data_IF_545814449686
#
_entry.id   IF_545814449686
#
_cell.length_a   1.000
_cell.length_b   1.000
_cell.length_c   1.000
_cell.angle_alpha   90.00
_cell.angle_beta   90.00
_cell.angle_gamma   90.00
#
_symmetry.space_group_name_H-M   'P 1'
#
loop_
_entity.id
_entity.type
_entity.pdbx_description
1 polymer ?
#
# COMPACT_ATOMS: atom_id res chain seq x y z
N UNK A 1 4.51 26.15 -21.31
CA UNK A 1 5.66 26.43 -20.92
C UNK A 1 5.83 26.15 -19.35
N UNK A 2 7.39 26.45 -18.82
CA UNK A 2 7.16 26.36 -17.18
C UNK A 2 8.12 27.35 -17.35
N UNK A 3 9.18 27.99 -16.11
CA UNK A 3 9.57 28.74 -15.59
C UNK A 3 10.26 28.20 -14.66
N UNK A 4 11.78 27.92 -14.45
CA UNK A 4 12.47 27.71 -13.38
C UNK A 4 13.01 29.48 -13.03
N UNK A 5 12.90 29.92 -11.64
CA UNK A 5 12.91 30.75 -11.25
C UNK A 5 13.99 30.94 -9.83
N UNK A 6 14.93 31.35 -9.69
CA UNK A 6 16.15 31.24 -8.50
C UNK A 6 16.93 32.25 -8.51
N UNK A 7 17.73 32.74 -7.17
CA UNK A 7 18.55 33.86 -6.89
C UNK A 7 19.53 32.83 -5.96
N UNK A 8 20.09 31.55 -6.56
CA UNK A 8 21.22 30.84 -6.43
C UNK A 8 22.23 31.52 -6.75
N UNK A 9 23.02 32.03 -6.35
CA UNK A 9 24.39 32.36 -6.52
C UNK A 9 25.07 32.31 -5.33
N UNK A 10 26.42 32.17 -5.01
CA UNK A 10 27.76 31.45 -3.81
C UNK A 10 27.82 33.41 -3.31
N UNK A 11 27.34 34.79 -3.83
CA UNK A 11 27.89 35.29 -3.41
C UNK A 11 27.16 35.98 -3.15
N UNK A 12 25.50 35.78 -3.48
CA UNK A 12 24.30 36.51 -2.92
C UNK A 12 24.13 36.54 -1.35
N UNK A 13 22.85 36.61 -0.67
CA UNK A 13 21.93 37.07 0.82
C UNK A 13 20.77 36.44 0.46
N UNK A 14 20.64 36.26 1.45
CA UNK A 14 19.17 35.86 1.77
C UNK A 14 17.99 36.33 1.17
N UNK A 15 17.46 35.83 0.15
CA UNK A 15 16.40 36.21 -0.39
C UNK A 15 14.80 35.66 -0.30
N UNK A 16 13.95 36.74 -0.61
CA UNK A 16 12.70 35.79 -0.91
C UNK A 16 12.21 36.19 -1.95
N UNK A 17 11.49 35.00 -3.23
CA UNK A 17 11.20 35.45 -4.30
C UNK A 17 9.42 35.45 -4.00
N UNK A 18 9.11 36.46 -4.79
CA UNK A 18 7.30 36.26 -5.48
C UNK A 18 7.29 36.75 -6.84
N UNK A 19 6.65 35.93 -7.40
CA UNK A 19 6.45 35.90 -9.10
C UNK A 19 4.92 35.63 -9.22
N UNK A 20 4.17 37.07 -9.88
CA UNK A 20 3.38 37.06 -10.64
C UNK A 20 2.70 37.30 -11.48
N UNK A 21 1.06 37.19 -12.23
CA UNK A 21 0.63 37.88 -13.10
C UNK A 21 0.53 39.00 -13.38
N UNK A 22 0.76 39.72 -14.36
CA UNK A 22 0.09 40.87 -14.55
C UNK A 22 -0.40 41.36 -15.73
N UNK A 23 -1.67 40.60 -16.33
CA UNK A 23 -2.52 40.45 -17.88
C UNK A 23 -2.46 42.18 -17.97
N UNK A 24 -2.39 43.35 -17.23
CA UNK A 24 -3.39 44.17 -17.45
C UNK A 24 -2.07 45.52 -17.46
N UNK A 25 -0.91 45.04 -16.92
CA UNK A 25 0.35 45.96 -16.66
C UNK A 25 0.00 47.10 -15.55
N UNK A 26 -0.53 46.46 -14.60
CA UNK A 26 -1.19 47.71 -13.38
C UNK A 26 -0.84 46.38 -12.11
N UNK A 27 -0.02 47.06 -11.11
CA UNK A 27 0.60 46.40 -10.02
C UNK A 27 -0.48 46.63 -8.88
N UNK A 28 -1.59 46.82 -9.03
CA UNK A 28 -2.72 46.81 -8.37
C UNK A 28 -3.52 45.56 -8.27
N UNK A 29 -3.64 45.25 -9.47
CA UNK A 29 -4.31 44.17 -10.30
C UNK A 29 -4.03 42.81 -10.38
N UNK A 30 -2.39 42.72 -9.76
CA UNK A 30 -1.58 41.60 -9.86
C UNK A 30 -1.70 39.95 -9.33
N UNK A 31 -2.12 39.21 -9.89
CA UNK A 31 -1.98 37.58 -9.65
C UNK A 31 -0.97 36.80 -8.86
N UNK A 32 -0.69 36.85 -7.41
CA UNK A 32 0.51 35.53 -7.06
C UNK A 32 -0.17 34.49 -7.81
N UNK A 33 1.23 34.12 -8.27
CA UNK A 33 1.09 32.72 -9.17
C UNK A 33 1.93 31.38 -7.86
N UNK A 34 3.22 32.01 -7.04
CA UNK A 34 4.63 31.45 -6.84
C UNK A 34 5.16 32.04 -5.79
N UNK A 35 5.52 31.74 -4.42
CA UNK A 35 6.69 32.07 -3.81
C UNK A 35 7.78 31.34 -3.08
N UNK A 36 9.11 31.78 -2.73
CA UNK A 36 9.46 30.50 -2.35
C UNK A 36 10.52 31.51 -1.20
N UNK A 37 11.15 31.08 0.28
CA UNK A 37 12.16 31.74 0.75
C UNK A 37 13.50 31.48 1.13
N UNK A 38 13.45 29.65 1.40
CA UNK A 38 14.44 29.37 1.32
C UNK A 38 14.41 28.09 0.87
N UNK A 39 15.35 27.43 -0.04
CA UNK A 39 15.78 26.38 -0.85
C UNK A 39 16.96 25.83 -1.09
N UNK A 40 16.93 24.97 -0.95
CA UNK A 40 17.91 23.78 -0.74
C UNK A 40 18.38 22.82 -1.87
N UNK A 41 17.70 22.80 -2.96
CA UNK A 41 18.01 21.78 -3.99
C UNK A 41 19.22 22.37 -4.90
N UNK A 42 19.80 23.50 -5.51
CA UNK A 42 20.41 23.63 -6.34
C UNK A 42 21.92 23.84 -5.71
N UNK A 43 23.34 23.14 -6.10
CA UNK A 43 24.55 22.95 -5.29
C UNK A 43 25.16 24.46 -5.64
N UNK A 44 26.26 24.85 -4.70
CA UNK A 44 26.84 26.11 -5.28
C UNK A 44 26.42 27.51 -4.69
N UNK A 45 25.11 27.56 -3.97
CA UNK A 45 24.30 28.83 -3.52
C UNK A 45 24.42 29.12 -2.70
N UNK A 46 24.42 30.31 -2.00
CA UNK A 46 24.57 31.20 -0.71
C UNK A 46 23.72 29.94 0.12
N UNK A 47 23.72 30.39 1.45
CA UNK A 47 23.09 29.95 2.37
C UNK A 47 21.59 29.40 2.56
N UNK A 48 20.44 30.85 1.94
CA UNK A 48 19.57 30.99 2.04
C UNK A 48 19.57 31.63 0.79
N UNK A 49 18.75 30.84 -0.64
CA UNK A 49 18.14 31.24 -1.46
C UNK A 49 16.97 30.94 -1.98
N UNK A 50 16.54 31.82 -2.86
CA UNK A 50 14.82 31.36 -3.07
C UNK A 50 14.88 30.46 -4.94
N UNK A 51 14.23 29.67 -4.86
CA UNK A 51 13.56 28.91 -5.64
C UNK A 51 11.90 28.44 -6.39
N UNK A 52 11.62 28.95 -7.24
CA UNK A 52 10.61 28.28 -7.81
C UNK A 52 10.56 26.99 -8.74
N UNK A 53 9.76 26.24 -8.54
CA UNK A 53 10.19 25.19 -10.21
C UNK A 53 8.46 25.29 -10.56
N UNK A 54 8.68 24.72 -12.10
CA UNK A 54 7.86 24.80 -12.39
C UNK A 54 6.12 25.15 -12.72
N UNK A 55 6.64 26.80 -12.80
CA UNK A 55 5.71 27.56 -12.36
C UNK A 55 4.88 28.10 -14.37
N UNK A 56 3.54 27.55 -14.65
CA UNK A 56 3.22 27.57 -15.77
C UNK A 56 3.38 29.11 -16.07
N UNK A 57 3.84 29.24 -17.69
CA UNK A 57 3.34 30.60 -18.20
C UNK A 57 3.20 30.74 -19.63
N UNK A 58 2.62 31.52 -20.12
CA UNK A 58 1.95 31.54 -21.47
C UNK A 58 2.46 32.76 -22.61
N UNK A 59 3.08 32.16 -23.76
CA UNK A 59 3.84 33.24 -24.28
C UNK A 59 2.69 34.45 -24.28
N UNK A 60 3.30 35.35 -24.26
CA UNK A 60 2.37 36.50 -24.48
C UNK A 60 1.98 37.23 -23.08
N UNK A 61 2.14 36.81 -22.30
CA UNK A 61 1.75 37.41 -20.50
C UNK A 61 2.63 37.73 -20.30
N UNK A 62 2.29 39.07 -19.52
CA UNK A 62 3.15 39.59 -18.49
C UNK A 62 3.63 39.02 -17.16
N UNK A 63 4.21 39.04 -16.42
CA UNK A 63 5.09 38.34 -15.40
C UNK A 63 6.05 39.13 -14.56
N UNK A 64 5.45 39.23 -13.20
CA UNK A 64 6.54 40.37 -12.49
C UNK A 64 7.17 39.43 -11.63
N UNK A 65 8.51 39.54 -11.69
CA UNK A 65 9.26 39.02 -10.42
C UNK A 65 9.68 39.71 -9.56
N UNK A 66 9.55 39.69 -8.44
CA UNK A 66 9.57 40.48 -6.93
C UNK A 66 10.66 39.77 -6.26
N UNK A 67 11.76 40.26 -5.89
CA UNK A 67 12.90 39.87 -4.92
C UNK A 67 13.08 40.39 -3.81
N UNK A 68 12.87 40.18 -2.31
CA UNK A 68 13.07 40.62 -0.99
C UNK A 68 14.48 39.92 -0.37
N UNK A 69 14.23 40.32 1.15
CA UNK A 69 15.24 39.77 2.38
C UNK A 69 13.86 39.28 2.71
N UNK A 70 14.56 38.34 3.41
CA UNK A 70 13.58 37.33 4.25
C UNK A 70 13.19 38.62 5.80
N UNK A 71 14.02 39.92 5.52
CA UNK A 71 13.75 40.23 7.06
C UNK A 71 13.38 42.09 6.25
N UNK A 72 12.68 42.95 7.66
CA UNK A 72 12.15 44.00 7.23
C UNK A 72 13.78 44.46 7.87
N UNK A 73 14.51 45.56 6.56
CA UNK A 73 15.96 46.08 7.59
C UNK A 73 16.89 45.32 7.83
N UNK A 74 16.80 43.96 7.41
CA UNK A 74 18.38 43.06 6.55
C UNK A 74 18.48 43.77 5.27
N UNK A 75 19.40 44.09 5.17
CA UNK A 75 19.33 44.94 3.73
C UNK A 75 20.09 44.06 2.71
N UNK A 76 19.27 44.24 1.40
CA UNK A 76 19.75 43.99 0.22
C UNK A 76 21.03 43.91 -0.25
N UNK A 77 21.10 42.23 -1.02
CA UNK A 77 22.47 42.26 -1.96
C UNK A 77 22.67 42.54 -3.37
N UNK A 78 24.20 42.15 -3.46
CA UNK A 78 24.17 41.88 -4.84
C UNK A 78 23.78 40.52 -5.30
N UNK A 79 23.36 40.08 -6.30
CA UNK A 79 23.00 38.45 -6.49
C UNK A 79 22.29 38.51 -8.22
N UNK A 80 22.33 37.21 -8.30
CA UNK A 80 21.92 37.03 -9.54
C UNK A 80 20.71 36.35 -10.33
N UNK A 81 19.63 36.79 -10.33
CA UNK A 81 18.20 36.17 -10.70
C UNK A 81 18.18 35.22 -11.86
N UNK A 82 18.25 34.13 -11.84
CA UNK A 82 18.41 33.22 -13.39
C UNK A 82 17.04 33.38 -13.35
N UNK A 83 16.31 33.22 -14.84
CA UNK A 83 15.17 32.83 -15.52
C UNK A 83 15.29 31.47 -16.46
N UNK A 84 15.20 30.29 -16.25
CA UNK A 84 15.03 29.67 -17.13
C UNK A 84 13.80 29.25 -17.39
N UNK A 85 13.66 28.85 -19.11
CA UNK A 85 12.08 28.67 -19.57
C UNK A 85 12.34 27.80 -20.36
N UNK A 86 11.52 26.38 -19.93
CA UNK A 86 11.67 25.33 -19.97
C UNK A 86 10.21 24.96 -20.59
N UNK A 87 10.19 23.91 -21.92
CA UNK A 87 9.64 24.25 -23.12
C UNK A 87 9.87 22.35 -22.71
N UNK A 88 8.27 21.74 -22.78
CA UNK A 88 8.53 20.18 -22.22
C UNK A 88 8.91 19.93 -23.45
N UNK A 89 9.97 19.19 -23.35
CA UNK A 89 10.70 18.29 -24.18
C UNK A 89 11.10 16.69 -23.65
N UNK A 90 11.15 15.71 -24.44
CA UNK A 90 11.52 14.38 -23.69
C UNK A 90 12.93 14.47 -22.61
N UNK A 91 12.52 13.68 -21.57
CA UNK A 91 13.32 13.97 -19.90
C UNK A 91 14.90 13.52 -20.76
N UNK A 92 15.85 14.38 -20.17
CA UNK A 92 16.80 13.96 -19.89
C UNK A 92 17.24 13.63 -18.40
N UNK A 93 17.60 12.25 -18.25
CA UNK A 93 17.67 11.84 -17.04
C UNK A 93 18.38 11.77 -16.28
N UNK A 94 19.18 12.75 -16.35
CA UNK A 94 20.35 13.17 -15.51
C UNK A 94 20.59 14.65 -15.04
N UNK A 95 20.32 15.99 -16.18
CA UNK A 95 20.23 17.41 -15.79
C UNK A 95 19.81 17.59 -14.42
N UNK A 96 19.40 17.33 -14.21
CA UNK A 96 18.13 17.54 -12.14
C UNK A 96 17.36 18.37 -12.73
N UNK A 97 16.54 18.41 -13.69
CA UNK A 97 15.70 19.08 -14.46
C UNK A 97 14.60 18.38 -14.85
N UNK A 98 13.54 18.30 -14.36
CA UNK A 98 12.27 17.75 -14.97
C UNK A 98 11.52 18.64 -16.82
N UNK A 99 12.36 18.10 -17.53
CA UNK A 99 12.41 18.75 -19.39
C UNK A 99 10.70 18.63 -19.57
N UNK A 100 10.24 17.34 -19.34
CA UNK A 100 8.89 17.05 -20.09
C UNK A 100 7.86 18.04 -19.52
N UNK A 101 8.14 18.47 -17.96
CA UNK A 101 7.17 19.09 -17.28
C UNK A 101 5.75 18.49 -16.39
N UNK A 102 6.05 17.19 -16.39
CA UNK A 102 5.05 16.53 -15.42
C UNK A 102 5.04 16.41 -13.90
N UNK A 103 6.58 17.17 -13.48
CA UNK A 103 6.61 17.15 -11.91
C UNK A 103 7.74 15.79 -11.59
N UNK A 104 8.27 14.97 -12.34
CA UNK A 104 9.18 14.44 -12.03
C UNK A 104 10.50 14.84 -12.39
N UNK A 105 11.46 14.56 -11.48
CA UNK A 105 13.05 15.23 -12.40
C UNK A 105 14.20 13.78 -12.60
N UNK A 106 14.76 13.75 -13.91
CA UNK A 106 15.58 12.52 -13.96
C UNK A 106 15.07 11.31 -13.53
N UNK A 107 15.83 10.11 -13.12
CA UNK A 107 15.51 8.84 -12.32
C UNK A 107 14.16 8.81 -11.65
N UNK A 108 13.71 9.65 -10.82
CA UNK A 108 12.38 9.80 -10.90
C UNK A 108 10.85 9.89 -11.16
N UNK A 109 11.39 10.43 -12.68
CA UNK A 109 10.76 10.30 -13.89
C UNK A 109 10.89 8.92 -14.83
N UNK A 110 8.78 8.51 -15.01
CA UNK A 110 8.97 7.34 -15.54
C UNK A 110 9.31 7.32 -16.89
N UNK A 111 9.61 8.13 -17.16
CA UNK A 111 10.35 8.14 -19.03
C UNK A 111 11.25 8.13 -19.20
N UNK A 112 12.16 8.39 -17.49
CA UNK A 112 13.35 7.45 -17.06
C UNK A 112 13.83 6.20 -17.28
N UNK A 113 12.80 5.06 -17.45
CA UNK A 113 13.00 3.93 -16.52
C UNK A 113 13.84 3.13 -17.44
N UNK A 114 14.14 3.80 -18.75
CA UNK A 114 15.30 2.55 -19.61
C UNK A 114 16.71 3.58 -19.60
N UNK A 115 16.86 4.54 -19.00
CA UNK A 115 18.08 5.64 -18.95
C UNK A 115 18.53 4.58 -18.62
N UNK A 116 20.20 4.28 -18.91
CA UNK A 116 21.89 3.70 -18.06
C UNK A 116 22.31 4.48 -17.32
N UNK A 117 21.65 5.89 -16.85
CA UNK A 117 22.57 6.93 -15.82
C UNK A 117 21.47 6.74 -14.52
N UNK A 118 19.93 5.95 -14.35
CA UNK A 118 19.06 5.51 -13.88
C UNK A 118 19.12 3.88 -13.05
N UNK A 119 20.16 3.68 -13.03
CA UNK A 119 20.97 2.33 -12.21
C UNK A 119 20.64 2.67 -10.44
N UNK A 120 19.53 1.65 -9.99
CA UNK A 120 19.57 1.83 -8.41
C UNK A 120 18.41 1.91 -8.13
N UNK A 121 17.12 1.92 -8.76
CA UNK A 121 15.69 2.43 -8.49
C UNK A 121 15.55 0.44 -8.13
N UNK A 122 14.71 0.38 -7.17
CA UNK A 122 14.49 -1.25 -6.98
C UNK A 122 13.38 -1.43 -7.84
N UNK A 123 12.83 -2.67 -7.97
CA UNK A 123 11.49 -2.66 -8.33
C UNK A 123 10.33 -2.95 -7.16
N UNK A 124 9.39 -1.73 -7.57
CA UNK A 124 8.61 -1.61 -6.23
C UNK A 124 9.29 -0.45 -5.54
N UNK A 125 10.23 0.12 -5.45
CA UNK A 125 10.85 1.19 -4.88
C UNK A 125 9.60 2.69 -5.66
N UNK A 126 9.11 2.75 -6.40
CA UNK A 126 8.56 4.10 -6.86
C UNK A 126 7.54 3.76 -8.13
N UNK A 127 6.58 4.72 -8.17
CA UNK A 127 4.90 4.00 -9.14
C UNK A 127 5.51 3.16 -10.71
N UNK A 128 6.22 3.92 -11.27
CA UNK A 128 6.34 3.87 -12.30
C UNK A 128 7.25 2.12 -12.24
N UNK A 129 7.78 1.48 -11.52
CA UNK A 129 8.63 0.30 -10.92
C UNK A 129 7.05 -0.47 -10.22
N UNK A 130 6.40 -0.67 -10.14
CA UNK A 130 5.45 -1.42 -9.28
C UNK A 130 5.38 -2.54 -9.60
N UNK A 131 5.51 -3.24 -8.04
CA UNK A 131 5.18 -4.91 -8.71
C UNK A 131 3.94 -5.36 -8.65
N UNK A 132 4.12 -5.99 -9.61
CA UNK A 132 2.65 -6.42 -10.08
C UNK A 132 2.18 -7.72 -9.14
N UNK A 133 0.75 -7.37 -8.71
CA UNK A 133 0.14 -8.21 -8.03
C UNK A 133 -1.09 -9.14 -7.96
N UNK A 134 -1.53 -10.16 -7.15
CA UNK A 134 -2.71 -11.04 -7.31
C UNK A 134 -3.32 -11.47 -6.31
N UNK A 135 -4.50 -11.72 -6.28
CA UNK A 135 -5.39 -12.27 -5.28
C UNK A 135 -4.75 -13.11 -4.17
N UNK A 136 -5.02 -13.06 -3.11
CA UNK A 136 -4.03 -13.81 -2.11
C UNK A 136 -2.68 -13.33 -1.59
N UNK A 137 -2.06 -13.85 -1.05
CA UNK A 137 -0.28 -13.56 -0.60
C UNK A 137 0.24 -13.39 -1.65
N UNK A 138 1.01 -11.60 -1.69
CA UNK A 138 1.89 -11.39 -2.26
C UNK A 138 3.44 -11.12 -0.98
N UNK A 139 4.19 -11.33 -1.65
CA UNK A 139 5.75 -11.41 -0.59
C UNK A 139 6.19 -9.59 -0.58
N UNK A 140 6.13 -8.70 0.31
CA UNK A 140 6.44 -7.61 1.01
C UNK A 140 8.30 -7.39 1.35
N UNK A 141 9.09 -7.05 0.66
CA UNK A 141 10.24 -6.49 0.80
C UNK A 141 10.71 -5.19 0.56
N UNK A 142 10.91 -4.28 1.62
CA UNK A 142 11.05 -2.90 1.35
C UNK A 142 12.31 -2.65 1.96
N UNK A 143 13.33 -3.73 2.38
CA UNK A 143 14.65 -3.57 2.60
C UNK A 143 15.25 -2.17 1.16
N UNK A 144 15.21 -2.58 -0.38
CA UNK A 144 15.84 -1.88 -0.93
C UNK A 144 14.80 -0.75 -1.34
N UNK A 145 14.13 -0.53 -0.67
CA UNK A 145 13.33 0.71 -1.17
C UNK A 145 13.84 2.17 -0.21
N UNK A 146 13.03 3.12 -1.30
CA UNK A 146 13.39 4.60 -0.32
C UNK A 146 12.24 5.45 0.17
N UNK A 147 12.69 6.37 0.70
CA UNK A 147 11.63 7.38 1.18
C UNK A 147 10.70 8.02 0.09
N UNK A 148 9.72 7.76 -0.60
CA UNK A 148 9.49 8.55 -2.24
C UNK A 148 9.11 10.28 -1.86
N UNK A 149 9.31 10.85 -2.84
CA UNK A 149 9.04 12.36 -2.72
C UNK A 149 7.75 12.68 -3.33
N UNK A 150 6.81 10.98 -4.07
CA UNK A 150 5.54 11.32 -4.38
C UNK A 150 4.86 12.10 -3.59
N UNK A 151 3.40 12.73 -4.27
CA UNK A 151 2.89 13.62 -3.93
C UNK A 151 1.72 13.56 -2.25
N UNK A 152 1.88 14.78 -1.80
CA UNK A 152 1.38 14.38 -0.25
C UNK A 152 -0.02 14.01 -0.34
N UNK A 153 0.11 12.80 0.63
CA UNK A 153 -1.33 11.99 0.89
C UNK A 153 -2.04 12.97 0.96
N UNK A 154 -3.61 12.63 0.62
CA UNK A 154 -4.65 13.51 0.95
C UNK A 154 -5.34 12.55 2.30
N UNK A 155 -4.53 12.77 3.35
CA UNK A 155 -4.64 11.99 4.38
C UNK A 155 -6.42 12.62 4.76
N UNK A 156 -7.24 13.29 4.53
CA UNK A 156 -8.47 13.92 5.01
C UNK A 156 -9.56 12.43 4.53
N UNK A 157 -9.02 11.77 3.59
CA UNK A 157 -9.56 10.65 3.15
C UNK A 157 -9.49 9.28 4.16
N UNK A 158 -8.46 9.31 5.14
CA UNK A 158 -8.25 9.02 6.64
C UNK A 158 -8.36 9.50 7.55
N UNK A 159 -9.35 9.60 8.07
CA UNK A 159 -9.47 10.23 9.28
C UNK A 159 -9.10 9.26 10.41
N UNK A 160 -8.16 9.44 11.42
CA UNK A 160 -8.14 8.74 12.58
C UNK A 160 -7.51 7.36 12.33
N UNK A 161 -7.08 6.99 11.11
CA UNK A 161 -6.57 5.85 10.94
C UNK A 161 -4.71 5.69 11.15
N UNK A 162 -4.12 6.74 11.91
CA UNK A 162 -2.52 6.96 11.90
C UNK A 162 -1.74 7.02 11.02
N UNK A 163 -1.75 7.27 10.07
CA UNK A 163 -0.91 7.10 8.73
C UNK A 163 0.10 7.87 9.26
N UNK A 164 0.94 7.31 8.88
CA UNK A 164 2.82 7.96 9.91
C UNK A 164 3.50 8.47 8.48
N UNK A 165 4.59 8.34 8.66
CA UNK A 165 5.44 8.88 7.79
C UNK A 165 5.53 8.47 6.32
N UNK A 166 4.77 7.62 6.03
CA UNK A 166 5.02 6.90 4.92
C UNK A 166 6.67 6.11 4.10
N UNK A 167 6.98 6.42 5.36
CA UNK A 167 9.09 6.02 5.06
C UNK A 167 9.03 4.25 4.86
N UNK A 168 10.17 4.53 3.69
CA UNK A 168 10.75 2.96 2.73
C UNK A 168 9.65 2.32 2.38
N UNK A 169 8.65 3.29 1.86
CA UNK A 169 7.99 2.97 0.77
C UNK A 169 7.67 2.40 -0.21
N UNK A 170 6.70 1.91 -0.26
CA UNK A 170 6.76 0.34 -1.97
C UNK A 170 5.25 0.64 -2.64
N UNK A 171 5.59 0.37 -3.81
CA UNK A 171 4.77 0.37 -4.79
C UNK A 171 4.03 -0.84 -5.34
N UNK A 172 2.61 -1.70 -5.15
CA UNK A 172 2.42 -2.32 -5.94
C UNK A 172 1.37 -2.49 -6.96
N UNK A 173 1.23 -2.90 -8.16
CA UNK A 173 -0.04 -2.82 -8.87
C UNK A 173 -0.75 -4.06 -8.72
N UNK A 174 -2.10 -3.80 -8.75
CA UNK A 174 -3.33 -4.62 -8.93
C UNK A 174 -4.30 -4.55 -10.11
N UNK A 175 -4.69 -5.44 -10.46
CA UNK A 175 -5.85 -5.53 -11.92
C UNK A 175 -7.03 -6.40 -11.17
N UNK A 176 -8.25 -5.59 -10.46
CA UNK A 176 -9.00 -6.59 -10.19
C UNK A 176 -9.66 -7.71 -10.71
N UNK A 177 -9.53 -8.94 -9.89
CA UNK A 177 -10.49 -9.63 -10.95
C UNK A 177 -11.94 -9.69 -10.93
N UNK A 178 -12.26 -9.45 -10.12
CA UNK A 178 -13.68 -9.25 -9.78
C UNK A 178 -14.24 -8.01 -9.77
N UNK A 179 -15.85 -7.60 -9.44
CA UNK A 179 -16.47 -6.18 -8.62
C UNK A 179 -17.06 -6.50 -7.35
N UNK A 180 -16.49 -6.40 -6.23
CA UNK A 180 -16.69 -6.80 -4.84
C UNK A 180 -16.01 -5.96 -4.24
N UNK A 181 -16.55 -6.35 -3.01
CA UNK A 181 -15.35 -5.53 -2.12
C UNK A 181 -14.39 -6.30 -1.60
N UNK A 182 -13.32 -5.41 -1.41
CA UNK A 182 -12.05 -6.44 -0.87
C UNK A 182 -11.64 -5.74 0.21
N UNK A 183 -11.19 -7.05 1.09
CA UNK A 183 -9.77 -6.77 1.83
C UNK A 183 -8.04 -6.83 1.05
N UNK A 184 -7.85 -5.43 1.65
CA UNK A 184 -6.12 -5.23 1.54
C UNK A 184 -5.25 -5.40 2.68
N UNK A 185 -4.67 -6.21 2.82
CA UNK A 185 -3.88 -5.85 4.14
C UNK A 185 -2.22 -6.10 4.38
N UNK A 186 -1.47 -6.14 5.67
CA UNK A 186 -0.24 -6.55 5.90
C UNK A 186 -0.27 -7.31 6.67
N UNK A 187 -1.37 -7.58 7.42
CA UNK A 187 -1.36 -8.54 8.49
C UNK A 187 -1.16 -10.21 7.80
N UNK A 188 0.39 -10.08 8.76
CA UNK A 188 1.59 -11.63 8.38
C UNK A 188 1.87 -11.72 9.79
N UNK A 189 1.44 -12.51 10.44
CA UNK A 189 2.31 -13.23 11.38
C UNK A 189 3.63 -13.65 11.78
N UNK A 190 4.54 -13.87 10.36
CA UNK A 190 5.44 -13.92 10.09
C UNK A 190 6.89 -12.88 9.83
N UNK A 191 5.87 -11.52 10.00
CA UNK A 191 6.43 -10.75 9.66
C UNK A 191 7.67 -10.13 10.54
N UNK A 192 9.20 -10.11 9.51
CA UNK A 192 10.02 -9.56 10.46
C UNK A 192 10.74 -8.09 9.84
N UNK A 193 10.90 -7.46 11.41
CA UNK A 193 10.92 -6.15 11.42
C UNK A 193 9.86 -4.45 9.94
N UNK A 194 9.02 -5.52 9.91
CA UNK A 194 7.68 -4.81 9.58
C UNK A 194 6.51 -4.80 10.32
N UNK A 195 6.66 -3.84 11.44
CA UNK A 195 5.93 -3.89 12.35
C UNK A 195 4.96 -2.33 12.31
N UNK A 196 4.93 -1.76 11.51
CA UNK A 196 4.05 -0.48 11.68
C UNK A 196 3.72 0.17 10.17
N UNK A 197 2.71 -0.23 9.65
CA UNK A 197 2.66 -0.63 7.90
C UNK A 197 1.40 0.45 7.86
N UNK A 198 1.39 1.14 6.46
CA UNK A 198 0.68 2.25 6.19
C UNK A 198 0.49 2.11 4.90
N UNK A 199 -0.80 1.36 4.68
CA UNK A 199 -1.35 1.35 3.55
C UNK A 199 -2.22 2.34 2.54
N UNK A 200 -2.03 3.11 1.34
CA UNK A 200 -3.24 3.52 0.50
C UNK A 200 -2.69 2.79 -0.90
N UNK A 201 -4.70 2.71 -1.26
CA UNK A 201 -4.65 2.51 -2.66
C UNK A 201 -5.21 3.83 -3.60
N UNK A 202 -4.83 3.47 -4.53
CA UNK A 202 -5.28 4.79 -5.33
C UNK A 202 -6.30 3.64 -6.79
N UNK A 203 -6.88 5.12 -7.39
CA UNK A 203 -7.57 4.13 -8.61
C UNK A 203 -6.78 4.62 -10.22
N UNK A 204 -5.88 3.74 -9.97
CA UNK A 204 -4.91 3.78 -11.01
C UNK A 204 -5.42 3.86 -12.89
N UNK A 205 -6.56 3.39 -13.11
CA UNK A 205 -7.71 3.35 -14.13
C UNK A 205 -7.94 5.13 -14.29
N UNK A 206 -8.62 5.56 -13.56
CA UNK A 206 -8.94 7.37 -13.28
C UNK A 206 -8.27 7.98 -13.42
N UNK A 207 -6.75 7.67 -12.58
CA UNK A 207 -5.06 8.47 -12.64
C UNK A 207 -4.69 8.36 -14.81
N UNK A 208 -5.58 7.53 -15.29
CA UNK A 208 -5.15 7.34 -16.75
C UNK A 208 -4.08 5.99 -17.04
N UNK A 209 -3.89 5.80 -16.03
CA UNK A 209 -2.67 4.49 -15.55
C UNK A 209 -1.16 5.69 -15.56
N UNK A 210 -1.04 6.89 -15.10
CA UNK A 210 -0.39 7.74 -14.86
C UNK A 210 0.39 7.75 -13.98
N UNK A 211 1.40 7.69 -13.02
CA UNK A 211 2.31 8.21 -11.63
C UNK A 211 1.58 9.75 -11.69
N UNK A 212 2.29 10.51 -12.32
CA UNK A 212 1.87 12.33 -12.55
C UNK A 212 0.29 12.31 -12.08
N UNK A 213 -0.40 11.69 -12.47
CA UNK A 213 -1.83 11.75 -12.04
C UNK A 213 -2.16 10.92 -10.84
N UNK A 214 -1.59 10.47 -10.05
CA UNK A 214 -2.01 9.70 -8.52
C UNK A 214 -2.78 10.68 -7.50
N UNK A 215 -2.29 11.64 -7.76
CA UNK A 215 -2.14 12.72 -6.31
C UNK A 215 -3.91 13.03 -6.59
N UNK A 216 -4.90 12.89 -5.64
CA UNK A 216 -6.38 13.33 -5.73
C UNK A 216 -6.99 12.11 -6.59
N UNK A 217 -6.83 10.74 -6.81
CA UNK A 217 -7.08 9.69 -7.30
C UNK A 217 -6.83 8.24 -5.97
N UNK A 218 -6.80 9.12 -4.86
CA UNK A 218 -6.47 8.28 -3.74
C UNK A 218 -7.82 7.63 -3.64
N UNK A 219 -8.47 6.59 -3.10
CA UNK A 219 -9.51 5.46 -2.69
C UNK A 219 -9.60 5.02 -1.56
N UNK A 220 -8.53 4.85 -0.52
CA UNK A 220 -8.71 4.29 1.08
C UNK A 220 -7.58 4.52 1.03
N UNK A 221 -6.96 4.32 2.70
CA UNK A 221 -6.00 4.31 3.57
C UNK A 221 -6.23 4.04 4.74
N UNK A 222 -5.04 3.18 5.07
CA UNK A 222 -5.32 3.06 6.63
C UNK A 222 -3.91 2.80 7.11
N UNK A 223 -3.06 3.28 8.61
CA UNK A 223 -2.48 2.70 9.16
C UNK A 223 -2.28 1.36 10.38
N UNK A 224 -3.31 2.14 10.95
CA UNK A 224 -3.88 0.91 12.14
C UNK A 224 -4.91 0.13 11.65
N UNK A 225 -4.88 -1.46 11.96
CA UNK A 225 -5.76 -1.68 12.61
C UNK A 225 -5.73 -2.77 13.42
N UNK A 226 -6.81 -3.80 13.92
CA UNK A 226 -7.38 -4.13 14.94
C UNK A 226 -8.80 -5.51 14.64
N UNK A 227 -8.80 -5.32 13.54
CA UNK A 227 -10.22 -6.28 13.26
C UNK A 227 -10.29 -7.89 12.83
N UNK A 228 -9.10 -8.06 12.34
CA UNK A 228 -8.51 -9.04 11.72
C UNK A 228 -8.69 -10.18 12.71
N UNK A 229 -9.54 -11.49 13.34
CA UNK A 229 -9.31 -12.21 14.38
C UNK A 229 -7.76 -13.35 14.36
N UNK A 230 -6.95 -12.35 13.51
CA UNK A 230 -6.03 -13.86 13.08
C UNK A 230 -4.90 -13.35 13.82
N UNK A 231 -3.80 -14.11 13.73
CA UNK A 231 -2.68 -13.65 14.54
C UNK A 231 -1.86 -12.87 13.55
N UNK A 232 -2.11 -11.26 13.99
CA UNK A 232 -1.62 -9.88 13.33
C UNK A 232 -0.43 -9.70 14.07
N UNK A 233 0.59 -9.07 12.97
CA UNK A 233 1.64 -8.25 14.14
C UNK A 233 0.80 -7.12 14.43
N UNK A 234 1.21 -6.16 15.96
CA UNK A 234 0.43 -5.33 16.30
C UNK A 234 0.85 -4.01 14.56
N UNK A 235 -0.40 -3.31 14.68
CA UNK A 235 -0.03 -1.94 13.93
C UNK A 235 0.25 -2.68 12.40
N UNK A 236 -0.69 -3.49 11.82
CA UNK A 236 -0.73 -3.84 10.25
C UNK A 236 -1.98 -2.88 10.07
N UNK A 237 -2.00 -2.31 8.48
CA UNK A 237 -3.36 -1.98 8.01
C UNK A 237 -3.97 -2.94 7.39
N UNK A 238 -5.68 -2.44 7.17
CA UNK A 238 -6.39 -2.69 6.17
C UNK A 238 -6.97 -1.87 6.08
N UNK A 239 -7.55 -2.47 5.01
CA UNK A 239 -8.15 -1.59 4.08
C UNK A 239 -9.66 -2.71 3.68
N UNK A 240 -11.06 -2.10 3.93
CA UNK A 240 -11.98 -2.62 2.98
C UNK A 240 -12.71 -1.50 1.89
N UNK A 241 -12.57 -1.84 0.64
CA UNK A 241 -13.23 -1.15 -0.46
C UNK A 241 -13.55 -2.16 -1.47
N UNK A 242 -14.69 -1.50 -2.41
CA UNK A 242 -15.13 -1.84 -3.20
C UNK A 242 -14.17 -1.13 -4.45
N UNK A 243 -14.32 -2.76 -5.17
CA UNK A 243 -13.13 -2.47 -6.53
C UNK A 243 -14.02 -3.07 -7.76
N UNK A 244 -13.26 -2.96 -9.13
CA UNK A 244 -14.13 -2.44 -9.92
C UNK A 244 -13.38 -3.95 -11.12
N UNK A 245 -13.92 -5.07 -11.65
CA UNK A 245 -12.93 -6.46 -12.53
C UNK A 245 -12.68 -5.12 -13.95
N UNK A 246 -11.29 -5.77 -13.75
CA UNK A 246 -10.63 -5.32 -14.93
C UNK A 246 -9.90 -3.78 -14.73
N UNK A 247 -10.69 -2.73 -13.45
CA UNK A 247 -9.48 -1.59 -13.48
C UNK A 247 -8.05 -1.99 -12.60
N UNK A 248 -7.36 -1.70 -12.54
CA UNK A 248 -6.32 -1.71 -12.10
C UNK A 248 -6.21 -0.32 -11.11
N UNK A 249 -5.60 -0.81 -10.48
CA UNK A 249 -5.19 -0.01 -8.89
C UNK A 249 -3.77 0.35 -8.23
N UNK A 250 -3.22 1.34 -7.79
CA UNK A 250 -2.11 1.02 -7.64
C UNK A 250 -1.89 1.17 -6.04
N UNK A 251 -1.26 0.60 -4.92
CA UNK A 251 -0.71 0.13 -3.58
C UNK A 251 -0.06 0.27 -3.36
N UNK A 252 -0.17 1.90 -2.74
CA UNK A 252 1.45 2.11 -1.78
C UNK A 252 1.55 1.60 -0.35
N UNK A 253 2.25 1.35 -0.19
CA UNK A 253 2.75 0.41 1.36
C UNK A 253 4.34 1.19 2.04
N UNK A 254 4.24 1.66 3.33
CA UNK A 254 4.81 2.36 3.93
C UNK A 254 5.31 2.19 4.98
N UNK A 255 5.76 2.84 5.79
CA UNK A 255 6.04 2.36 7.57
C UNK A 255 5.95 3.83 8.18
N UNK A 256 5.36 3.31 9.69
CA UNK A 256 5.37 4.81 10.15
C UNK A 256 6.41 5.57 10.72
N UNK A 257 7.19 4.62 10.54
CA UNK A 257 8.80 5.61 10.48
C UNK A 257 9.76 4.81 9.46
N UNK A 258 11.07 4.83 9.90
CA UNK A 258 12.22 4.25 9.82
C UNK A 258 12.80 2.89 9.39
N UNK A 259 11.75 1.59 9.71
CA UNK A 259 11.10 0.80 9.49
C UNK A 259 11.43 -0.28 8.31
N UNK A 260 12.46 -0.71 8.46
CA UNK A 260 12.79 -2.16 7.09
C UNK A 260 12.52 -3.64 7.68
N UNK A 261 12.01 -4.02 6.42
CA UNK A 261 11.47 -5.84 6.64
C UNK A 261 10.76 -6.19 5.76
N UNK A 262 10.75 -7.96 6.00
CA UNK A 262 9.49 -8.33 5.15
C UNK A 262 8.38 -8.80 5.92
N UNK A 263 7.36 -8.69 4.73
CA UNK A 263 6.23 -9.47 5.44
C UNK A 263 5.35 -9.51 3.96
N UNK A 264 3.47 -9.84 4.06
CA UNK A 264 3.11 -10.38 3.08
C UNK A 264 1.96 -9.05 2.91
N UNK A 265 1.86 -8.73 1.67
CA UNK A 265 0.31 -7.82 1.01
C UNK A 265 -0.62 -9.19 0.85
N UNK A 266 -1.57 -8.92 1.76
CA UNK A 266 -3.14 -10.08 1.57
C UNK A 266 -4.22 -9.09 0.57
N UNK A 267 -4.85 -9.64 -0.76
CA UNK A 267 -5.61 -8.87 -1.50
C UNK A 267 -7.05 -9.93 -1.73
N UNK A 268 -7.63 -9.70 -1.14
CA UNK A 268 -9.04 -11.04 -0.86
C UNK A 268 -10.44 -10.24 -1.51
N UNK A 269 -11.06 -11.02 -2.21
CA UNK A 269 -12.34 -10.30 -2.69
C UNK A 269 -13.36 -10.91 -1.93
N UNK A 270 -14.11 -10.53 -0.98
CA UNK A 270 -15.39 -10.92 -0.09
C UNK A 270 -15.93 -10.99 -0.96
N UNK A 271 -16.47 -11.53 -1.99
CA UNK A 271 -17.49 -12.17 -2.91
C UNK A 271 -17.66 -13.23 -1.99
N UNK A 272 -16.34 -13.92 -1.85
CA UNK A 272 -16.80 -15.61 -0.96
C UNK A 272 -15.39 -15.41 0.35
N UNK A 273 -16.20 -14.73 1.35
CA UNK A 273 -16.21 -14.20 3.11
C UNK A 273 -15.44 -15.66 3.39
N UNK A 274 -14.33 -15.93 3.71
CA UNK A 274 -13.72 -16.43 4.59
C UNK A 274 -14.47 -17.85 5.78
N UNK A 275 -14.65 -18.86 5.45
CA UNK A 275 -15.25 -20.08 6.77
C UNK A 275 -14.71 -19.34 8.03
N UNK A 276 -15.72 -19.00 9.01
CA UNK A 276 -15.69 -18.97 10.08
C UNK A 276 -16.10 -20.03 11.07
N UNK A 277 -15.74 -19.93 12.72
CA UNK A 277 -16.68 -20.67 13.60
C UNK A 277 -16.72 -22.47 13.69
N UNK A 278 -15.59 -22.71 12.69
CA UNK A 278 -15.60 -24.64 12.65
C UNK A 278 -15.02 -24.88 13.75
N UNK A 279 -16.30 -25.47 14.27
CA UNK A 279 -15.92 -26.59 15.57
C UNK A 279 -16.42 -28.38 14.95
N UNK A 280 -15.73 -29.08 15.66
CA UNK A 280 -16.21 -30.44 15.67
C UNK A 280 -16.36 -31.13 17.25
N UNK A 281 -17.46 -31.71 16.96
CA UNK A 281 -18.04 -32.65 17.80
C UNK A 281 -17.84 -34.33 17.48
N UNK A 282 -17.15 -35.39 17.96
CA UNK A 282 -16.85 -36.36 17.59
C UNK A 282 -18.49 -37.63 18.94
N UNK A 283 -18.47 -38.40 17.90
CA UNK A 283 -19.59 -39.78 18.76
C UNK A 283 -18.51 -40.86 18.49
N UNK A 284 -18.31 -41.11 20.28
CA UNK A 284 -17.57 -42.44 20.52
C UNK A 284 -18.59 -43.73 20.08
N UNK A 285 -19.86 -43.41 20.16
CA UNK A 285 -20.58 -44.84 20.22
C UNK A 285 -20.73 -45.04 18.31
N UNK A 286 -20.47 -44.12 17.54
CA UNK A 286 -21.24 -44.36 16.17
C UNK A 286 -19.76 -44.55 15.42
N UNK A 287 -18.96 -43.45 15.72
CA UNK A 287 -17.37 -42.91 15.00
C UNK A 287 -17.87 -41.89 14.15
N UNK A 288 -19.09 -41.06 14.43
CA UNK A 288 -19.16 -40.18 14.04
C UNK A 288 -18.86 -38.79 14.07
N UNK A 289 -18.10 -38.16 13.19
CA UNK A 289 -17.57 -36.68 13.12
C UNK A 289 -18.75 -35.51 12.63
N UNK A 290 -19.43 -34.63 13.73
CA UNK A 290 -19.96 -33.35 12.98
C UNK A 290 -19.54 -32.67 12.93
N UNK A 291 -19.01 -31.63 11.92
CA UNK A 291 -18.67 -30.43 11.60
C UNK A 291 -19.69 -29.49 11.86
N UNK A 292 -19.30 -28.09 12.55
CA UNK A 292 -20.43 -26.84 12.50
C UNK A 292 -19.40 -26.14 12.37
N UNK A 293 -20.46 -24.79 11.89
CA UNK A 293 -19.42 -23.36 10.99
C UNK A 293 -20.74 -22.58 11.33
N UNK A 294 -20.26 -20.76 10.89
CA UNK A 294 -20.83 -20.08 10.94
C UNK A 294 -21.49 -19.54 9.24
N UNK A 295 -22.81 -19.32 9.72
CA UNK A 295 -23.81 -19.30 8.19
C UNK A 295 -23.15 -18.02 7.39
N UNK A 296 -22.89 -18.30 5.98
CA UNK A 296 -22.34 -17.09 5.61
C UNK A 296 -22.97 -17.00 4.06
N UNK A 297 -22.78 -16.55 2.91
CA UNK A 297 -22.90 -15.93 1.57
C UNK A 297 -22.39 -17.01 1.23
N UNK A 298 -22.38 -18.42 0.92
CA UNK A 298 -21.57 -19.14 -0.34
C UNK A 298 -22.86 -19.84 -1.38
N UNK A 299 -21.86 -20.17 -2.79
CA UNK A 299 -22.93 -20.89 -3.57
C UNK A 299 -22.97 -22.32 -3.01
N UNK A 300 -21.78 -23.43 -2.83
CA UNK A 300 -21.64 -24.49 -2.42
C UNK A 300 -20.29 -24.07 -0.92
N UNK A 301 -20.10 -25.48 -0.04
CA UNK A 301 -18.96 -25.95 0.51
C UNK A 301 -18.38 -26.67 0.43
N UNK A 302 -17.45 -26.61 0.14
CA UNK A 302 -16.12 -27.91 0.22
C UNK A 302 -15.55 -28.47 1.45
N UNK A 303 -15.72 -29.74 1.97
CA UNK A 303 -14.84 -30.33 2.67
C UNK A 303 -13.70 -31.20 2.58
N UNK A 304 -12.79 -31.18 3.08
CA UNK A 304 -11.66 -32.31 2.81
C UNK A 304 -11.40 -32.64 3.88
N UNK A 305 -10.96 -34.19 3.99
CA UNK A 305 -10.44 -34.62 5.13
C UNK A 305 -8.91 -35.16 4.78
N UNK A 306 -7.96 -34.80 5.46
CA UNK A 306 -6.70 -35.14 5.34
C UNK A 306 -5.80 -35.13 4.01
N UNK A 307 -6.56 -33.84 3.55
CA UNK A 307 -6.15 -33.15 1.96
C UNK A 307 -6.80 -33.69 0.90
N UNK A 308 -7.93 -34.51 1.44
CA UNK A 308 -9.62 -35.21 -0.21
C UNK A 308 -10.18 -34.73 0.41
N UNK A 309 -11.03 -33.62 -0.75
CA UNK A 309 -12.68 -33.91 -0.64
C UNK A 309 -13.36 -34.83 -0.39
N UNK A 310 -14.00 -34.85 0.63
CA UNK A 310 -14.93 -35.98 0.95
C UNK A 310 -16.54 -35.55 0.78
N UNK A 311 -16.65 -34.00 0.83
CA UNK A 311 -18.05 -33.79 0.35
C UNK A 311 -17.63 -32.18 -0.09
N UNK A 312 -19.09 -31.84 -0.73
CA UNK A 312 -19.31 -30.29 -1.34
C UNK A 312 -21.01 -30.30 -0.75
N UNK A 313 -21.63 -29.16 0.07
CA UNK A 313 -22.71 -28.94 0.83
C UNK A 313 -23.29 -27.81 -0.42
N UNK A 314 -24.45 -27.79 0.24
CA UNK A 314 -25.10 -26.39 -0.46
C UNK A 314 -24.47 -25.38 0.24
N UNK A 315 -24.23 -24.00 0.19
CA UNK A 315 -23.82 -22.99 0.76
C UNK A 315 -24.71 -22.72 1.82
N UNK A 316 -25.80 -22.69 2.05
CA UNK A 316 -26.44 -22.57 2.94
C UNK A 316 -26.33 -23.42 4.23
N UNK A 317 -25.42 -24.67 3.79
CA UNK A 317 -25.40 -25.78 5.15
C UNK A 317 -24.55 -24.76 6.33
N UNK A 318 -24.43 -24.95 7.11
CA UNK A 318 -24.39 -25.14 8.80
C UNK A 318 -23.52 -25.89 9.40
N UNK A 319 -23.58 -27.35 9.02
CA UNK A 319 -23.32 -28.59 9.76
C UNK A 319 -22.90 -29.75 8.53
N UNK A 320 -22.18 -30.49 8.76
CA UNK A 320 -21.74 -32.03 8.25
C UNK A 320 -21.52 -32.53 8.52
N UNK A 321 -21.89 -34.40 8.82
CA UNK A 321 -21.80 -35.26 9.42
C UNK A 321 -20.92 -36.36 8.70
N UNK A 322 -19.88 -36.63 9.07
CA UNK A 322 -19.15 -37.78 8.47
C UNK A 322 -19.25 -38.96 9.10
N UNK A 323 -19.39 -39.56 8.79
CA UNK A 323 -19.96 -41.42 8.72
C UNK A 323 -19.24 -42.28 9.16
N UNK A 324 -19.21 -43.17 9.79
CA UNK A 324 -18.28 -44.70 9.60
C UNK A 324 -16.75 -44.71 9.80
N UNK A 325 -16.01 -43.57 10.51
CA UNK A 325 -14.84 -43.75 10.59
C UNK A 325 -14.28 -44.63 11.01
N UNK A 326 -13.02 -45.00 11.19
CA UNK A 326 -12.11 -45.97 12.67
C UNK A 326 -11.79 -44.95 13.37
N UNK A 327 -11.08 -45.08 14.25
CA UNK A 327 -10.77 -44.71 14.99
C UNK A 327 -9.66 -44.57 14.86
N UNK A 328 -8.72 -42.98 14.76
CA UNK A 328 -7.94 -42.11 14.46
C UNK A 328 -8.02 -40.82 14.60
N UNK A 329 -7.00 -40.02 14.32
CA UNK A 329 -7.01 -38.72 14.16
C UNK A 329 -7.19 -37.85 12.84
N UNK A 330 -7.95 -37.41 12.18
CA UNK A 330 -8.63 -36.86 11.25
C UNK A 330 -8.16 -35.07 10.91
N UNK A 331 -7.60 -34.53 10.09
CA UNK A 331 -7.62 -33.29 9.97
C UNK A 331 -8.94 -32.77 8.61
N UNK A 332 -9.65 -32.03 9.11
CA UNK A 332 -10.60 -31.25 8.23
C UNK A 332 -10.45 -30.06 7.95
N UNK A 333 -10.37 -29.81 6.92
CA UNK A 333 -10.50 -28.36 6.16
C UNK A 333 -12.09 -27.88 5.46
N UNK A 334 -12.36 -26.94 5.60
CA UNK A 334 -13.41 -26.14 5.65
C UNK A 334 -13.62 -25.18 4.58
N UNK A 335 -13.97 -25.23 3.48
CA UNK A 335 -14.23 -23.81 2.99
C UNK A 335 -15.25 -23.46 2.33
N UNK A 336 -15.99 -22.20 2.13
CA UNK A 336 -16.91 -21.88 1.10
C UNK A 336 -16.49 -21.84 -0.45
N UNK A 337 -17.38 -21.44 -1.17
CA UNK A 337 -17.14 -21.63 -3.20
C UNK A 337 -18.06 -20.38 -3.44
N UNK A 338 -17.60 -19.82 -4.17
CA UNK A 338 -18.24 -18.65 -4.62
C UNK A 338 -18.10 -18.34 -6.60
N UNK A 339 -18.95 -18.51 -7.18
CA UNK A 339 -19.01 -18.12 -8.63
C UNK A 339 -18.04 -19.47 -9.14
N UNK A 340 -17.58 -20.38 -8.35
CA UNK A 340 -16.52 -21.11 -8.77
C UNK A 340 -15.14 -20.53 -8.16
N UNK A 341 -15.01 -19.43 -7.26
CA UNK A 341 -13.51 -19.39 -6.62
C UNK A 341 -14.09 -19.89 -4.98
N UNK A 342 -12.86 -20.78 -4.26
CA UNK A 342 -12.76 -20.74 -3.00
C UNK A 342 -12.53 -19.82 -2.18
N UNK A 343 -12.79 -19.30 -1.05
CA UNK A 343 -13.09 -18.83 -0.06
C UNK A 343 -11.97 -19.06 1.38
N UNK A 344 -11.32 -18.33 1.78
CA UNK A 344 -10.48 -18.33 2.92
C UNK A 344 -11.25 -20.00 4.06
N UNK A 345 -10.12 -20.58 3.83
CA UNK A 345 -10.77 -22.05 5.04
C UNK A 345 -9.93 -21.54 6.03
N UNK A 346 -10.88 -22.88 7.28
CA UNK A 346 -10.66 -23.27 8.23
C UNK A 346 -10.79 -24.78 8.38
N UNK A 347 -8.79 -24.73 9.77
CA UNK A 347 -8.89 -26.46 9.57
C UNK A 347 -9.14 -26.80 11.18
N UNK A 348 -9.79 -27.97 11.46
CA UNK A 348 -10.04 -28.12 12.86
C UNK A 348 -9.19 -29.99 12.40
N UNK A 349 -9.02 -30.71 13.61
CA UNK A 349 -8.70 -31.59 14.23
C UNK A 349 -9.59 -32.61 14.91
N UNK A 350 -10.10 -33.57 14.22
CA UNK A 350 -10.66 -34.52 15.25
C UNK A 350 -10.35 -35.69 15.47
N UNK A 351 -10.59 -36.29 17.13
CA UNK A 351 -10.08 -37.33 17.40
C UNK A 351 -11.26 -38.16 17.26
N UNK A 352 -11.42 -39.50 16.56
CA UNK A 352 -12.39 -40.33 16.57
C UNK A 352 -11.95 -41.71 17.19
N UNK A 353 -12.70 -42.01 18.49
CA UNK A 353 -12.56 -43.23 19.23
C UNK A 353 -13.54 -44.47 18.89
N UNK A 354 -13.35 -45.54 19.15
CA UNK A 354 -14.72 -46.26 18.94
C UNK A 354 -14.50 -46.69 20.63
N UNK A 355 -15.82 -46.22 21.46
CA UNK A 355 -16.15 -46.66 22.52
C UNK A 355 -16.74 -48.55 22.57
N UNK A 356 -15.84 -49.52 22.84
CA UNK A 356 -16.14 -50.92 22.74
C UNK A 356 -16.93 -51.22 23.96
N UNK A 357 -17.75 -49.70 24.88
CA UNK A 357 -18.73 -50.62 25.76
C UNK A 357 -17.87 -50.69 27.18
N UNK A 358 -15.91 -50.38 27.46
CA UNK A 358 -16.43 -49.95 28.44
C UNK A 358 -16.02 -49.84 29.27
N UNK A 359 -16.27 -49.54 30.54
CA UNK A 359 -16.61 -48.79 31.96
C UNK A 359 -16.11 -48.08 32.41
N UNK A 360 -14.92 -48.65 32.38
CA UNK A 360 -13.47 -47.75 32.66
C UNK A 360 -12.72 -47.31 31.87
N UNK A 361 -11.62 -46.20 32.02
CA UNK A 361 -10.71 -45.45 31.69
C UNK A 361 -10.04 -46.06 32.43
N UNK A 362 -8.93 -46.90 32.13
CA UNK A 362 -7.17 -46.90 32.65
C UNK A 362 -6.21 -46.37 32.00
N UNK A 363 -5.67 -45.14 32.88
CA UNK A 363 -4.38 -44.45 32.95
C UNK A 363 -3.39 -44.98 33.53
N UNK A 364 -2.65 -45.94 32.49
CA UNK A 364 -1.33 -46.27 32.51
C UNK A 364 -0.18 -45.22 32.78
N UNK A 365 -0.11 -45.43 33.72
CA UNK A 365 1.22 -44.05 34.44
C UNK A 365 2.46 -44.96 34.72
N UNK A 366 3.19 -44.72 33.80
CA UNK A 366 4.26 -45.42 34.00
C UNK A 366 5.44 -44.54 34.99
N UNK A 367 5.65 -44.91 36.43
CA UNK A 367 6.26 -44.31 36.97
C UNK A 367 7.73 -43.80 36.70
N UNK A 368 8.28 -42.70 37.39
CA UNK A 368 9.38 -42.78 37.47
C UNK A 368 10.40 -43.72 37.32
N UNK A 369 11.45 -44.26 36.29
CA UNK A 369 12.25 -45.21 36.19
C UNK A 369 13.43 -45.07 37.32
N UNK A 370 13.09 -45.57 38.78
CA UNK A 370 14.22 -45.52 39.82
C UNK A 370 15.41 -46.72 39.25
N UNK A 371 15.82 -46.69 38.32
CA UNK A 371 17.33 -47.77 38.41
C UNK A 371 18.27 -46.83 38.05
N UNK A 372 19.10 -46.07 38.66
CA UNK A 372 20.59 -45.98 38.77
C UNK A 372 20.96 -46.85 37.96
#
# INVERSE_FOLDING_TARGET
MVAEIHTCDPLAWDTDLLVYEDPTNDCSAMTELACNGDASVLPGCQGFYSHIQFLSVSAGVTYRIRVGSYGLGTGGGVGTLTVNMQIATPEICDDGIDNDVDGAIDCLDSDCFADPSCTGIATGDECFVAIEVFDGANPIDNQPFTTSTDPPVDYTLCPGTGNGAMAFDGWWEYEATETADYWIHTCDPGAVGWNDTDVIVYDFTAAGFDCANLAGNEIACNGDSFILPGPCQNWYSLIELPLVAGNRYMIRIGTYSVFVGTGTLTIQSLTCPPMTGLSVATDCNTGEVTLSWDANAYDSIDLTRDGVLIASVPGNDTSYVDLGLAPGSYTYEVQGVCAGIFGGSETVVANVASYGGESDVIFGLEGVDQID
#
